data_IF_209461711636
#
_entry.id   IF_209461711636
#
_cell.length_a   1.000
_cell.length_b   1.000
_cell.length_c   1.000
_cell.angle_alpha   90.00
_cell.angle_beta   90.00
_cell.angle_gamma   90.00
#
_symmetry.space_group_name_H-M   'P 1'
#
loop_
_entity.id
_entity.type
_entity.pdbx_description
1 polymer ?
#
# COMPACT_ATOMS: atom_id res chain seq x y z
N UNK A 1 3.55 14.07 -18.57
CA UNK A 1 2.68 14.26 -17.20
C UNK A 1 1.44 13.06 -17.49
N UNK A 2 1.37 12.86 -15.97
CA UNK A 2 0.79 11.95 -15.40
C UNK A 2 -0.87 12.98 -15.52
N UNK A 3 -1.66 12.10 -16.06
CA UNK A 3 -3.02 12.90 -16.16
C UNK A 3 -4.19 12.76 -14.94
N UNK A 4 -3.83 13.06 -13.61
CA UNK A 4 -4.65 12.76 -12.63
C UNK A 4 -6.16 13.11 -12.62
N UNK A 5 -6.77 13.72 -13.47
CA UNK A 5 -8.33 13.79 -13.92
C UNK A 5 -8.65 12.71 -15.27
N UNK A 6 -7.99 12.04 -15.15
CA UNK A 6 -7.98 10.87 -16.45
C UNK A 6 -8.11 9.07 -15.22
N UNK A 7 -7.03 9.67 -14.30
CA UNK A 7 -6.97 8.61 -13.08
C UNK A 7 -7.96 8.52 -12.21
N UNK A 8 -8.53 9.65 -11.89
CA UNK A 8 -10.03 9.47 -11.33
C UNK A 8 -11.53 9.15 -11.96
N UNK A 9 -11.29 9.40 -13.35
CA UNK A 9 -12.60 8.73 -14.14
C UNK A 9 -12.17 7.33 -14.04
N UNK A 10 -10.90 6.82 -14.53
CA UNK A 10 -10.64 5.44 -14.54
C UNK A 10 -10.94 4.80 -13.06
N UNK A 11 -10.94 5.69 -11.83
CA UNK A 11 -10.97 5.18 -10.70
C UNK A 11 -12.69 4.49 -10.25
N UNK A 12 -13.33 5.70 -10.80
CA UNK A 12 -14.72 6.14 -10.70
C UNK A 12 -15.48 4.97 -11.63
N UNK A 13 -15.05 4.82 -12.97
CA UNK A 13 -15.70 3.60 -13.64
C UNK A 13 -15.45 2.31 -13.32
N UNK A 14 -14.33 1.97 -12.34
CA UNK A 14 -13.88 0.77 -11.46
C UNK A 14 -14.67 0.50 -10.89
N UNK A 15 -15.04 1.34 -9.85
CA UNK A 15 -15.93 1.60 -8.84
C UNK A 15 -17.28 1.38 -9.20
N UNK A 16 -17.72 1.73 -10.18
CA UNK A 16 -18.89 1.95 -10.90
C UNK A 16 -19.21 0.02 -11.39
N UNK A 17 -18.33 -0.08 -11.48
CA UNK A 17 -18.01 -1.83 -12.28
C UNK A 17 -17.86 -3.11 -11.26
N UNK A 18 -17.88 -2.70 -10.33
CA UNK A 18 -17.41 -3.49 -9.25
C UNK A 18 -18.94 -3.52 -7.84
N UNK A 19 -19.02 -4.83 -7.10
CA UNK A 19 -20.16 -4.74 -6.39
C UNK A 19 -19.74 -4.37 -5.32
N UNK A 20 -18.23 -4.75 -4.80
CA UNK A 20 -17.84 -4.13 -3.40
C UNK A 20 -15.93 -4.02 -3.92
N UNK A 21 -15.95 -2.88 -3.38
CA UNK A 21 -15.28 -1.64 -3.14
C UNK A 21 -13.88 -2.19 -2.15
N UNK A 22 -12.96 -2.91 -2.67
CA UNK A 22 -11.25 -3.06 -1.75
C UNK A 22 -10.81 -2.09 -1.96
N UNK A 23 -10.90 -1.32 -0.49
CA UNK A 23 -10.15 -0.31 -0.38
C UNK A 23 -8.42 -0.59 0.27
N UNK A 24 -7.20 -0.52 -0.02
CA UNK A 24 -5.99 -1.16 0.29
C UNK A 24 -5.23 -0.38 1.05
N UNK A 25 -4.88 0.09 2.58
CA UNK A 25 -4.11 0.45 2.89
C UNK A 25 -3.46 -0.05 3.78
N UNK A 26 -2.08 0.72 3.65
CA UNK A 26 -0.87 0.28 4.38
C UNK A 26 -0.89 0.32 5.76
N UNK A 27 -0.86 -0.71 6.80
CA UNK A 27 -1.14 -0.98 7.85
C UNK A 27 -0.28 -0.27 8.92
N UNK A 28 0.75 0.03 8.27
CA UNK A 28 1.72 1.03 9.11
C UNK A 28 1.70 2.64 8.99
N UNK A 29 0.47 2.67 8.04
CA UNK A 29 0.46 4.63 8.69
C UNK A 29 -1.41 4.39 7.61
N UNK A 30 -2.16 3.73 7.84
CA UNK A 30 -4.08 4.38 7.39
C UNK A 30 -3.95 5.16 6.91
N UNK A 31 -4.01 6.00 7.43
CA UNK A 31 -4.52 7.58 7.03
C UNK A 31 -3.42 8.10 5.66
N UNK A 32 -1.97 8.29 6.48
CA UNK A 32 -1.67 8.62 5.09
C UNK A 32 -1.23 7.91 3.78
N UNK A 33 -1.75 6.68 3.88
CA UNK A 33 -1.94 5.77 2.88
C UNK A 33 -3.75 5.27 2.56
N UNK A 34 -4.77 6.80 2.89
CA UNK A 34 -5.92 6.71 2.21
C UNK A 34 -6.33 7.79 1.22
N UNK A 35 -6.67 6.90 0.06
CA UNK A 35 -7.11 7.92 -0.45
C UNK A 35 -8.84 8.06 -0.43
N UNK A 36 -9.46 9.05 -0.09
CA UNK A 36 -10.93 9.45 1.07
C UNK A 36 -11.42 9.38 -0.41
N UNK A 37 -11.25 10.17 -1.37
CA UNK A 37 -11.88 10.28 -2.75
C UNK A 37 -12.11 8.85 -3.51
N UNK A 38 -11.99 8.13 -3.30
CA UNK A 38 -12.59 6.38 -3.26
C UNK A 38 -13.94 6.35 -2.57
N UNK A 39 -13.62 6.66 -0.88
CA UNK A 39 -14.93 6.67 -0.57
C UNK A 39 -16.07 7.68 -1.03
N UNK A 40 -15.78 8.61 -0.98
CA UNK A 40 -16.67 9.94 -2.06
C UNK A 40 -17.29 8.93 -3.04
N UNK A 41 -16.55 8.98 -3.98
CA UNK A 41 -17.04 8.08 -4.92
C UNK A 41 -17.89 6.80 -5.06
N UNK A 42 -17.64 5.96 -4.02
CA UNK A 42 -17.93 4.80 -3.44
C UNK A 42 -19.78 4.87 -3.06
N UNK A 43 -19.73 5.95 -1.27
CA UNK A 43 -20.71 6.49 -1.22
C UNK A 43 -21.67 7.06 -2.36
N UNK A 44 -21.67 7.79 -3.19
CA UNK A 44 -22.33 8.48 -4.24
C UNK A 44 -22.63 7.48 -5.29
N UNK A 45 -21.85 5.91 -5.58
CA UNK A 45 -22.07 5.34 -5.88
C UNK A 45 -22.93 3.89 -5.59
N UNK A 46 -23.14 4.33 -4.14
CA UNK A 46 -23.98 3.02 -3.49
C UNK A 46 -23.34 2.23 -3.48
N UNK A 47 -21.89 2.19 -3.45
CA UNK A 47 -21.10 0.97 -3.40
C UNK A 47 -20.97 0.31 -1.90
N UNK A 48 -20.60 -0.65 -1.70
CA UNK A 48 -20.51 -1.49 -0.53
C UNK A 48 -18.30 -0.82 -0.42
N UNK A 49 -18.49 -0.46 0.47
CA UNK A 49 -16.93 -0.44 1.13
C UNK A 49 -16.03 -1.49 2.08
N UNK A 50 -14.91 -1.73 1.48
CA UNK A 50 -14.09 -2.66 2.66
C UNK A 50 -13.15 -1.84 2.96
N UNK A 51 -12.45 -1.40 4.00
CA UNK A 51 -11.22 -1.03 3.99
C UNK A 51 -10.25 -2.21 4.61
N UNK A 52 -9.17 -2.89 3.73
CA UNK A 52 -8.45 -4.04 3.97
C UNK A 52 -6.77 -3.05 4.36
N UNK A 53 -6.68 -3.52 5.60
CA UNK A 53 -5.05 -2.70 6.13
C UNK A 53 -4.03 -4.04 5.96
N UNK A 54 -3.57 -3.94 4.63
CA UNK A 54 -2.74 -4.62 4.34
C UNK A 54 -1.04 -4.77 4.81
N UNK A 55 -0.36 -5.61 4.77
CA UNK A 55 0.77 -5.44 5.34
C UNK A 55 0.99 -5.73 7.18
N UNK A 56 -0.13 -6.35 7.85
CA UNK A 56 -0.67 -6.67 9.47
C UNK A 56 0.54 -7.49 9.80
N UNK A 57 1.64 -8.18 9.15
CA UNK A 57 2.54 -8.41 9.59
C UNK A 57 3.62 -7.34 10.22
N UNK A 58 3.77 -6.40 9.94
CA UNK A 58 4.46 -5.10 10.04
C UNK A 58 4.03 -4.24 11.22
N UNK A 59 3.32 -5.19 11.87
CA UNK A 59 2.30 -3.69 12.88
C UNK A 59 1.94 -4.65 14.04
N UNK A 60 1.82 -4.20 15.32
CA UNK A 60 1.44 -5.15 16.56
C UNK A 60 -0.04 -4.78 16.26
N UNK A 61 -0.56 -6.25 16.92
CA UNK A 61 -1.93 -6.64 16.92
C UNK A 61 -2.65 -5.66 17.67
N UNK A 62 -1.95 -4.87 18.65
CA UNK A 62 -3.07 -4.25 19.40
C UNK A 62 -3.27 -2.99 18.84
N UNK A 63 -1.96 -2.34 17.91
CA UNK A 63 -2.27 -1.40 16.60
C UNK A 63 -3.25 -1.56 15.95
N UNK A 64 -3.30 -2.63 15.48
CA UNK A 64 -4.11 -3.21 14.33
C UNK A 64 -5.75 -3.64 14.97
N UNK A 65 -6.20 -3.42 16.04
CA UNK A 65 -7.30 -3.44 16.68
C UNK A 65 -7.92 -2.14 16.70
N UNK A 66 -7.05 -1.38 17.20
CA UNK A 66 -7.57 0.04 17.38
C UNK A 66 -7.55 1.02 15.62
N UNK A 67 -6.97 0.66 15.08
CA UNK A 67 -6.99 0.79 13.63
C UNK A 67 -8.58 0.51 13.08
N UNK A 68 -8.47 -1.20 13.47
CA UNK A 68 -9.79 -1.49 12.96
C UNK A 68 -11.27 -1.31 13.40
N UNK A 69 -10.83 -0.57 14.42
CA UNK A 69 -11.78 0.08 15.67
C UNK A 69 -12.32 1.49 15.41
N UNK A 70 -10.90 2.56 14.76
CA UNK A 70 -11.08 3.51 14.42
C UNK A 70 -11.87 3.60 13.36
N UNK A 71 -11.63 3.13 12.26
CA UNK A 71 -12.58 2.69 11.06
C UNK A 71 -13.87 2.23 11.29
N UNK A 72 -14.21 1.31 12.07
CA UNK A 72 -15.71 1.39 12.54
C UNK A 72 -16.49 2.09 13.07
N UNK A 73 -15.68 3.09 13.90
CA UNK A 73 -16.13 3.99 14.52
C UNK A 73 -16.48 5.64 13.45
N UNK A 74 -16.17 5.16 12.28
CA UNK A 74 -15.93 5.77 10.82
C UNK A 74 -17.41 5.01 10.16
N UNK A 75 -18.16 4.19 10.31
CA UNK A 75 -19.24 3.08 9.44
C UNK A 75 -18.56 2.87 8.54
N UNK A 76 -17.29 2.36 8.57
CA UNK A 76 -16.45 1.99 7.25
C UNK A 76 -15.92 0.29 7.92
N UNK A 77 -16.76 -0.90 7.26
CA UNK A 77 -16.21 -1.87 7.54
C UNK A 77 -14.53 -2.24 7.13
N UNK A 78 -13.72 -3.03 8.11
CA UNK A 78 -12.68 -2.94 8.01
C UNK A 78 -11.98 -3.97 8.36
N UNK A 79 -11.00 -5.18 7.61
CA UNK A 79 -10.46 -6.35 8.12
C UNK A 79 -8.98 -6.29 8.07
N UNK A 80 -8.06 -6.79 8.67
CA UNK A 80 -6.64 -6.26 8.84
C UNK A 80 -6.14 -7.61 8.18
N UNK A 81 -4.57 -8.36 7.64
CA UNK A 81 -4.02 -9.14 6.33
C UNK A 81 -2.71 -8.68 6.46
N UNK A 82 -1.97 -9.97 6.12
CA UNK A 82 -0.54 -9.87 5.56
C UNK A 82 -1.21 -10.69 4.12
N UNK A 83 -1.24 -10.07 3.20
CA UNK A 83 -1.41 -11.13 1.72
C UNK A 83 0.36 -11.86 1.60
N UNK A 84 0.96 -11.19 1.93
CA UNK A 84 2.07 -12.03 1.83
C UNK A 84 2.90 -13.21 2.55
N UNK A 85 2.07 -12.98 4.01
CA UNK A 85 2.17 -14.15 4.33
C UNK A 85 0.84 -14.75 4.11
N UNK A 86 -0.17 -14.17 4.37
CA UNK A 86 -1.51 -15.45 4.11
C UNK A 86 -1.93 -15.39 5.26
N UNK A 87 -2.00 -14.54 6.04
CA UNK A 87 -2.25 -13.85 7.54
C UNK A 87 -4.03 -13.36 7.25
N UNK A 88 -4.61 -13.78 8.23
CA UNK A 88 -6.21 -13.04 8.36
C UNK A 88 -7.14 -13.33 6.98
N UNK A 89 -6.46 -13.60 5.83
CA UNK A 89 -7.20 -13.75 4.72
C UNK A 89 -8.33 -14.36 4.42
N UNK A 90 -8.47 -15.37 5.40
CA UNK A 90 -9.69 -16.05 5.64
C UNK A 90 -11.19 -14.73 6.15
N UNK A 91 -10.57 -14.17 6.63
CA UNK A 91 -11.74 -12.94 7.12
C UNK A 91 -11.64 -12.02 6.07
N UNK A 92 -11.20 -11.57 5.25
CA UNK A 92 -11.15 -10.91 3.99
C UNK A 92 -12.59 -11.37 3.00
N UNK A 93 -12.76 -12.75 2.59
CA UNK A 93 -13.44 -13.40 2.02
C UNK A 93 -14.66 -13.56 2.82
N UNK A 94 -15.16 -13.62 4.02
CA UNK A 94 -15.65 -13.86 4.84
C UNK A 94 -16.56 -12.20 4.70
N UNK A 95 -15.73 -11.21 4.88
CA UNK A 95 -16.27 -9.75 4.79
C UNK A 95 -16.44 -9.74 3.54
N UNK A 96 -16.28 -9.89 2.33
CA UNK A 96 -16.55 -9.44 0.79
C UNK A 96 -17.52 -10.04 0.97
N UNK A 97 -18.10 -11.55 1.48
CA UNK A 97 -19.22 -12.43 1.05
C UNK A 97 -20.19 -11.29 2.01
N UNK A 98 -19.73 -11.45 2.87
CA UNK A 98 -21.28 -10.40 3.78
C UNK A 98 -21.36 -9.09 3.02
N UNK A 99 -20.84 -8.43 2.60
CA UNK A 99 -20.63 -6.99 2.23
C UNK A 99 -21.43 -7.36 0.34
N UNK A 100 -21.22 -8.32 0.09
CA UNK A 100 -22.23 -8.51 -1.39
C UNK A 100 -23.12 -8.35 -1.51
N UNK A 101 -24.03 -7.67 -2.29
CA UNK A 101 -25.62 -7.89 -2.57
C UNK A 101 -26.04 -9.04 -3.21
N UNK A 102 -24.90 -9.59 -4.04
CA UNK A 102 -25.69 -10.91 -5.09
C UNK A 102 -24.08 -12.02 -5.48
N UNK A 103 -24.36 -13.41 -5.60
CA UNK A 103 -23.32 -14.21 -5.92
C UNK A 103 -23.78 -14.57 -7.19
N UNK A 104 -22.66 -14.50 -8.31
CA UNK A 104 -21.73 -14.18 -8.06
C UNK A 104 -21.30 -12.91 -7.82
N UNK A 105 -19.96 -12.47 -6.74
CA UNK A 105 -19.84 -10.95 -6.88
C UNK A 105 -18.78 -10.66 -7.84
N UNK A 106 -18.61 -9.18 -8.00
CA UNK A 106 -17.64 -8.69 -8.33
C UNK A 106 -16.63 -7.91 -7.76
N UNK A 107 -15.35 -8.25 -6.75
CA UNK A 107 -14.54 -6.68 -6.17
C UNK A 107 -13.99 -6.04 -7.15
N UNK A 108 -13.40 -4.78 -6.82
CA UNK A 108 -12.46 -3.88 -7.21
C UNK A 108 -11.33 -3.78 -6.15
N UNK A 109 -10.21 -3.64 -6.50
CA UNK A 109 -8.91 -3.19 -5.51
C UNK A 109 -9.09 -1.62 -5.92
N UNK A 110 -8.75 -1.38 -4.92
CA UNK A 110 -8.42 0.36 -4.90
C UNK A 110 -7.16 0.63 -4.21
N UNK A 111 -6.42 1.89 -3.78
CA UNK A 111 -5.46 2.17 -2.89
C UNK A 111 -4.69 3.02 -3.82
N UNK A 112 -3.33 3.35 -3.24
CA UNK A 112 -2.04 4.31 -3.48
C UNK A 112 -1.40 2.86 -3.72
N UNK A 113 -0.24 2.88 -4.79
CA UNK A 113 1.14 2.64 -4.84
C UNK A 113 1.34 1.68 -3.95
N UNK A 114 2.25 0.24 -3.89
CA UNK A 114 3.07 -0.12 -3.02
C UNK A 114 2.42 -0.62 -1.92
N UNK A 115 0.61 -0.26 -1.24
CA UNK A 115 -0.08 -0.75 -0.42
C UNK A 115 -0.23 -2.49 -0.28
N UNK A 116 0.05 -2.61 -1.75
CA UNK A 116 0.04 -4.62 -1.90
C UNK A 116 -1.01 -4.92 -2.53
N UNK A 117 -2.21 -4.14 -3.25
CA UNK A 117 -3.07 -4.07 -3.84
C UNK A 117 -2.75 -5.59 -5.01
N UNK A 118 -1.95 -5.69 -5.95
CA UNK A 118 -1.44 -6.59 -6.35
C UNK A 118 -0.85 -8.27 -5.51
N UNK A 119 -0.81 -7.73 -4.55
CA UNK A 119 -0.51 -9.27 -3.26
C UNK A 119 -1.81 -9.34 -3.26
N UNK A 120 -3.10 -8.84 -2.87
CA UNK A 120 -4.45 -9.00 -2.49
C UNK A 120 -5.11 -9.49 -3.70
N UNK A 121 -4.94 -9.07 -4.91
CA UNK A 121 -5.51 -9.10 -6.24
C UNK A 121 -4.84 -10.82 -6.57
N UNK A 122 -3.32 -11.10 -6.10
CA UNK A 122 -2.95 -12.67 -6.16
C UNK A 122 -3.29 -13.46 -5.65
N UNK A 123 -3.94 -12.72 -4.32
CA UNK A 123 -4.10 -14.09 -3.36
C UNK A 123 -5.59 -14.10 -3.70
N UNK A 124 -6.51 -13.19 -4.00
CA UNK A 124 -7.76 -13.89 -4.03
C UNK A 124 -7.91 -14.69 -5.56
N UNK A 125 -7.24 -14.28 -6.38
CA UNK A 125 -7.33 -14.83 -7.74
C UNK A 125 -6.78 -16.22 -7.37
N UNK A 126 -6.33 -16.76 -6.58
CA UNK A 126 -5.46 -18.28 -6.48
C UNK A 126 -4.54 -18.80 -7.32
N UNK A 127 -4.44 -19.87 -7.55
CA UNK A 127 -3.76 -20.69 -7.68
C UNK A 127 -3.65 -20.76 -9.50
N UNK A 128 -5.05 -21.32 -9.77
CA UNK A 128 -6.11 -21.39 -10.75
C UNK A 128 -6.77 -20.52 -11.24
N UNK A 129 -6.47 -19.95 -12.11
CA UNK A 129 -7.15 -18.58 -12.84
C UNK A 129 -7.55 -19.15 -13.84
N UNK A 130 -8.59 -19.03 -14.01
CA UNK A 130 -9.52 -19.23 -15.64
C UNK A 130 -8.94 -18.28 -16.18
N UNK A 131 -8.78 -18.08 -18.22
CA UNK A 131 -8.76 -17.50 -18.76
C UNK A 131 -9.24 -16.07 -18.76
N UNK A 132 -8.53 -15.10 -18.14
CA UNK A 132 -8.76 -13.93 -18.37
C UNK A 132 -9.44 -13.43 -19.41
N UNK A 133 -10.96 -12.26 -19.81
CA UNK A 133 -11.25 -11.85 -20.67
C UNK A 133 -11.32 -10.03 -20.58
N UNK A 134 -10.61 -9.07 -21.42
CA UNK A 134 -10.95 -7.72 -21.36
C UNK A 134 -12.22 -7.70 -21.01
N UNK A 135 -12.45 -6.70 -20.23
CA UNK A 135 -14.04 -6.21 -19.21
C UNK A 135 -14.62 -5.37 -20.94
N UNK A 136 -15.78 -5.45 -21.12
CA UNK A 136 -16.76 -4.94 -22.62
C UNK A 136 -16.58 -3.57 -22.03
N UNK A 137 -15.92 -2.58 -23.30
CA UNK A 137 -15.64 -1.27 -22.71
C UNK A 137 -14.45 -1.00 -22.35
N UNK A 138 -13.49 -1.71 -21.99
CA UNK A 138 -12.21 -1.32 -21.24
C UNK A 138 -11.48 -1.51 -22.12
N UNK A 139 -10.65 -0.34 -21.72
CA UNK A 139 -9.12 -0.41 -22.92
C UNK A 139 -8.10 -1.10 -22.72
N UNK A 140 -6.83 -1.64 -23.58
CA UNK A 140 -5.78 -2.74 -23.04
C UNK A 140 -5.40 -2.41 -21.34
N UNK A 141 -5.61 -3.23 -20.27
CA UNK A 141 -5.15 -2.68 -19.41
C UNK A 141 -6.10 -3.71 -18.04
N UNK A 142 -7.29 -3.45 -18.04
CA UNK A 142 -8.49 -4.07 -17.10
C UNK A 142 -9.08 -5.40 -17.19
N UNK A 143 -9.15 -6.35 -16.69
CA UNK A 143 -9.13 -7.90 -16.68
C UNK A 143 -10.25 -8.37 -15.84
N UNK A 144 -11.27 -8.59 -16.14
CA UNK A 144 -12.55 -9.50 -15.19
C UNK A 144 -11.99 -10.88 -15.12
N UNK A 145 -11.30 -11.24 -13.81
CA UNK A 145 -10.89 -11.98 -13.36
C UNK A 145 -11.45 -13.38 -12.83
N UNK A 146 -11.91 -14.17 -12.89
CA UNK A 146 -12.88 -15.55 -11.64
C UNK A 146 -11.62 -15.56 -10.99
N UNK A 147 -11.60 -15.63 -9.82
CA UNK A 147 -11.22 -15.79 -8.67
C UNK A 147 -11.56 -17.28 -8.02
N UNK A 148 -13.35 -17.27 -7.65
CA UNK A 148 -13.97 -17.97 -7.49
C UNK A 148 -15.08 -18.77 -8.12
N UNK A 149 -15.91 -20.22 -7.80
CA UNK A 149 -17.09 -19.81 -8.64
C UNK A 149 -18.15 -18.58 -8.19
N UNK A 150 -17.76 -18.28 -6.60
CA UNK A 150 -18.73 -16.92 -6.56
C UNK A 150 -17.94 -15.61 -6.10
N UNK A 151 -16.70 -15.30 -6.71
CA UNK A 151 -16.14 -14.38 -6.92
C UNK A 151 -15.08 -14.19 -8.31
N UNK A 152 -15.51 -12.75 -8.33
CA UNK A 152 -14.54 -12.02 -9.36
C UNK A 152 -13.81 -11.28 -9.25
N UNK A 153 -12.14 -10.35 -9.68
CA UNK A 153 -11.91 -9.50 -9.48
C UNK A 153 -11.65 -8.68 -10.54
N UNK A 154 -11.81 -7.31 -10.28
CA UNK A 154 -11.59 -6.61 -11.51
C UNK A 154 -10.14 -6.11 -11.48
N UNK A 155 -8.92 -6.27 -12.00
CA UNK A 155 -7.82 -6.49 -11.80
C UNK A 155 -7.45 -5.13 -12.60
N UNK A 156 -6.93 -3.74 -11.75
CA UNK A 156 -7.08 -2.64 -12.29
C UNK A 156 -5.28 -2.06 -11.64
N UNK A 157 -4.53 -2.31 -12.56
CA UNK A 157 -3.51 -2.18 -12.44
C UNK A 157 -2.73 -0.73 -12.04
N UNK A 158 -2.28 -0.34 -11.28
CA UNK A 158 -1.84 1.42 -11.03
C UNK A 158 -2.95 2.35 -11.09
N UNK A 159 -4.06 2.18 -10.71
CA UNK A 159 -5.58 2.80 -11.05
C UNK A 159 -5.87 4.37 -10.17
N UNK A 160 -4.83 4.50 -8.69
CA UNK A 160 -4.77 5.40 -8.19
C UNK A 160 -3.73 6.01 -8.22
N UNK A 161 -3.34 7.41 -9.28
CA UNK A 161 -2.26 7.98 -9.51
C UNK A 161 -2.37 9.27 -9.09
N UNK A 162 -1.51 9.70 -8.31
CA UNK A 162 -1.63 10.90 -7.55
C UNK A 162 -0.20 12.06 -7.45
N UNK A 163 -0.53 13.34 -7.74
CA UNK A 163 0.63 14.28 -8.03
C UNK A 163 1.89 13.85 -6.46
N UNK A 164 2.64 14.57 -6.54
CA UNK A 164 3.50 14.70 -5.43
C UNK A 164 2.84 15.90 -4.51
N UNK A 165 3.17 14.99 -3.18
CA UNK A 165 2.84 15.66 -1.64
C UNK A 165 2.98 16.89 -1.54
N UNK A 166 3.93 17.29 -2.26
CA UNK A 166 5.32 18.18 -1.76
C UNK A 166 6.08 17.52 0.22
N UNK A 167 5.52 16.96 0.44
CA UNK A 167 6.50 15.85 1.16
C UNK A 167 7.10 14.64 0.67
N UNK A 168 8.05 14.59 0.87
CA UNK A 168 9.23 14.30 0.12
C UNK A 168 8.64 12.50 1.16
N UNK A 169 8.73 12.59 2.39
CA UNK A 169 8.72 11.31 2.87
C UNK A 169 7.43 10.31 2.65
N UNK A 170 6.12 11.35 2.52
CA UNK A 170 4.88 10.89 2.16
C UNK A 170 4.53 10.68 0.53
N UNK A 171 5.68 11.12 0.35
CA UNK A 171 5.65 10.65 -1.80
C UNK A 171 6.04 9.04 -1.58
N UNK A 172 7.36 8.97 -1.00
CA UNK A 172 7.60 7.68 -0.66
C UNK A 172 6.47 6.75 0.11
N UNK A 173 6.28 6.82 1.06
CA UNK A 173 4.60 6.46 1.51
C UNK A 173 4.00 5.40 1.02
N UNK A 174 3.42 6.97 -0.25
CA UNK A 174 2.18 6.43 -1.20
C UNK A 174 2.98 5.80 -2.59
N UNK A 175 4.33 5.52 -2.23
CA UNK A 175 4.92 4.81 -3.13
C UNK A 175 5.37 5.63 -4.76
N UNK A 176 4.76 7.13 -4.50
CA UNK A 176 5.12 7.83 -5.83
C UNK A 176 6.71 7.96 -6.01
N UNK A 177 7.91 7.58 -5.39
CA UNK A 177 8.76 7.34 -5.54
C UNK A 177 9.25 6.08 -6.11
N UNK A 178 9.48 5.48 -7.20
CA UNK A 178 10.54 4.24 -7.37
C UNK A 178 12.03 4.38 -7.09
N UNK A 179 12.74 3.52 -6.08
CA UNK A 179 14.06 3.76 -6.19
C UNK A 179 14.99 3.07 -6.96
N UNK A 180 14.50 2.13 -8.09
CA UNK A 180 15.25 1.76 -9.14
C UNK A 180 15.28 3.39 -10.28
N UNK A 181 14.29 4.12 -10.34
CA UNK A 181 14.01 5.35 -11.44
C UNK A 181 14.40 6.83 -11.13
N UNK A 182 13.88 6.82 -9.90
CA UNK A 182 13.90 8.64 -9.23
C UNK A 182 15.60 8.99 -9.30
N UNK A 183 15.68 9.67 -9.98
CA UNK A 183 17.22 10.70 -10.13
C UNK A 183 18.10 11.00 -8.97
N UNK A 184 17.50 11.77 -7.91
CA UNK A 184 18.31 12.05 -6.83
C UNK A 184 17.05 11.63 -5.73
N UNK A 185 17.52 10.01 -5.31
CA UNK A 185 16.93 9.21 -4.46
C UNK A 185 17.45 9.82 -2.74
N UNK A 186 18.38 10.97 -2.51
CA UNK A 186 19.27 11.03 -1.32
C UNK A 186 18.02 12.05 -0.38
N UNK A 187 17.53 13.24 -0.97
CA UNK A 187 16.46 13.80 -0.04
C UNK A 187 14.84 12.81 0.43
N UNK A 188 14.88 12.03 -0.23
CA UNK A 188 13.80 11.37 -0.12
C UNK A 188 14.02 10.43 0.83
N UNK A 189 15.32 9.70 1.04
CA UNK A 189 15.49 8.61 1.93
C UNK A 189 15.62 9.31 3.28
N UNK A 190 16.71 10.74 3.17
CA UNK A 190 16.67 11.64 4.16
C UNK A 190 15.17 11.84 5.27
N UNK A 191 13.92 12.08 4.24
CA UNK A 191 12.98 12.82 4.54
C UNK A 191 12.11 11.33 5.01
N UNK A 192 11.94 10.21 4.83
CA UNK A 192 11.78 8.61 5.39
C UNK A 192 12.28 8.64 6.44
N UNK A 193 13.83 8.64 6.63
CA UNK A 193 14.83 7.87 7.33
C UNK A 193 14.01 9.16 8.82
N UNK A 194 13.83 10.05 8.45
CA UNK A 194 13.63 11.57 9.70
C UNK A 194 12.24 10.66 9.56
N UNK A 195 11.23 10.57 9.26
CA UNK A 195 9.60 10.08 9.90
C UNK A 195 9.82 8.97 10.69
N UNK A 196 10.74 8.08 10.03
CA UNK A 196 10.92 6.17 10.10
C UNK A 196 10.81 6.58 11.99
N UNK A 197 12.56 7.49 12.48
CA UNK A 197 13.02 7.91 13.68
C UNK A 197 12.37 8.28 14.24
N UNK A 198 11.43 9.58 14.12
CA UNK A 198 9.94 9.80 14.80
C UNK A 198 9.41 9.03 15.27
N UNK A 199 8.89 7.72 14.86
CA UNK A 199 7.85 6.67 15.65
C UNK A 199 8.43 6.22 16.45
N UNK A 200 9.99 5.34 15.18
CA UNK A 200 10.59 3.87 16.41
C UNK A 200 12.06 4.56 16.14
N UNK A 201 12.62 4.92 17.17
CA UNK A 201 13.81 5.81 17.37
C UNK A 201 14.83 4.51 17.01
N UNK A 202 14.37 3.25 17.89
CA UNK A 202 15.19 1.77 17.68
C UNK A 202 15.26 1.01 16.34
N UNK A 203 14.48 1.84 14.94
CA UNK A 203 14.52 1.39 13.74
C UNK A 203 16.21 1.16 13.07
N UNK A 204 16.84 2.30 13.03
CA UNK A 204 18.33 1.84 12.34
C UNK A 204 19.10 0.33 13.32
N UNK A 205 18.69 0.67 14.65
CA UNK A 205 19.65 -0.53 15.23
C UNK A 205 18.81 -2.09 14.60
N UNK A 206 17.78 -2.17 14.88
CA UNK A 206 16.97 -3.11 14.51
C UNK A 206 16.99 -3.36 12.75
N UNK A 207 16.98 -2.35 12.11
CA UNK A 207 17.23 -2.84 10.18
C UNK A 207 18.79 -3.00 9.92
N UNK A 208 19.46 -2.42 10.98
CA UNK A 208 21.06 -2.03 10.11
C UNK A 208 22.12 -2.53 11.37
N UNK A 209 21.54 -2.73 12.57
CA UNK A 209 22.80 -2.81 13.72
C UNK A 209 23.48 -1.49 14.16
N UNK A 210 22.99 -0.28 13.83
CA UNK A 210 23.19 0.88 13.65
C UNK A 210 22.85 1.90 14.72
N UNK A 211 23.61 2.18 15.58
CA UNK A 211 23.09 3.50 16.51
C UNK A 211 23.70 4.87 16.30
N UNK A 212 22.91 5.19 15.69
CA UNK A 212 23.00 6.53 14.94
C UNK A 212 21.91 7.82 14.70
N UNK A 213 22.50 9.17 14.50
CA UNK A 213 20.87 9.85 13.89
C UNK A 213 20.72 9.61 12.61
N UNK A 214 19.49 10.57 11.92
CA UNK A 214 19.47 10.65 10.77
C UNK A 214 20.28 11.46 9.72
N UNK A 215 21.15 12.17 10.42
CA UNK A 215 22.35 13.11 9.59
C UNK A 215 23.78 12.38 9.51
N UNK A 216 23.71 11.68 10.07
CA UNK A 216 24.87 10.55 10.04
C UNK A 216 24.48 8.68 9.77
N UNK A 217 23.06 8.61 9.39
CA UNK A 217 22.40 6.95 8.64
C UNK A 217 22.86 6.84 7.62
N UNK A 218 23.07 7.80 6.42
CA UNK A 218 23.19 7.16 5.36
C UNK A 218 25.13 6.64 5.22
N UNK A 219 25.60 7.59 6.20
CA UNK A 219 26.85 7.38 5.83
C UNK A 219 27.10 5.79 6.91
N UNK A 220 26.74 5.92 7.83
CA UNK A 220 27.26 4.71 8.90
C UNK A 220 26.34 3.08 8.10
N UNK A 221 24.91 3.49 7.40
CA UNK A 221 24.46 1.96 7.31
C UNK A 221 25.56 1.69 6.16
N UNK A 222 26.08 2.89 4.64
CA UNK A 222 26.67 2.43 3.80
C UNK A 222 28.62 2.09 4.11
N UNK A 223 29.10 2.61 5.49
CA UNK A 223 30.09 1.78 5.95
C UNK A 223 29.78 0.46 6.11
N UNK A 224 28.69 0.32 7.06
CA UNK A 224 28.51 -1.17 7.62
C UNK A 224 27.77 -2.27 6.73
N UNK A 225 27.26 -2.04 5.55
CA UNK A 225 26.71 -2.52 4.20
C UNK A 225 28.12 -2.71 3.32
N UNK A 226 29.30 -1.98 3.39
CA UNK A 226 30.17 -1.90 2.48
C UNK A 226 29.83 -1.43 1.19
N UNK A 227 28.84 -0.42 1.06
CA UNK A 227 28.36 0.22 -0.10
C UNK A 227 29.58 1.51 -0.09
N UNK A 228 30.75 1.02 -0.91
CA UNK A 228 31.87 2.27 -1.13
C UNK A 228 31.79 2.44 -2.91
N UNK A 229 32.17 3.39 -2.94
CA UNK A 229 33.13 3.43 -3.59
C UNK A 229 34.37 2.95 -4.43
N UNK A 230 35.20 3.53 -5.57
CA UNK A 230 36.84 3.32 -5.43
C UNK A 230 37.33 4.28 -4.45
N UNK A 231 38.31 4.19 -4.05
CA UNK A 231 38.51 4.81 -3.01
C UNK A 231 38.43 5.17 -1.64
N UNK A 232 37.67 4.22 -1.59
CA UNK A 232 36.87 3.96 0.26
C UNK A 232 35.37 4.74 0.54
N UNK A 233 35.23 5.61 -0.13
CA UNK A 233 34.39 6.81 -0.10
C UNK A 233 32.92 5.85 -0.05
N UNK A 234 31.98 6.61 0.49
CA UNK A 234 30.70 5.70 0.58
C UNK A 234 29.87 6.53 -0.04
N UNK A 235 28.84 5.32 -1.12
CA UNK A 235 28.50 5.42 -1.94
C UNK A 235 27.22 5.77 -1.39
N UNK A 236 26.56 7.42 -1.19
CA UNK A 236 25.37 7.67 -0.85
C UNK A 236 24.04 7.09 -1.67
N UNK A 237 24.00 7.44 -3.17
CA UNK A 237 23.25 7.44 -4.00
C UNK A 237 22.91 5.85 -3.66
N UNK A 238 23.48 5.30 -3.86
CA UNK A 238 22.84 3.49 -3.78
C UNK A 238 22.78 3.42 -2.54
N UNK A 239 22.99 3.39 -1.36
CA UNK A 239 22.31 3.61 0.39
C UNK A 239 20.96 4.14 0.11
N UNK A 240 21.11 5.35 -0.34
CA UNK A 240 19.68 6.11 -0.74
C UNK A 240 18.80 5.58 -1.11
N UNK A 241 18.74 4.56 -1.90
CA UNK A 241 18.01 3.65 -2.75
C UNK A 241 17.85 2.43 -2.26
N UNK A 242 18.85 1.83 -1.46
CA UNK A 242 18.57 1.00 -0.63
C UNK A 242 17.77 1.06 -0.19
N UNK A 243 17.92 2.34 1.10
CA UNK A 243 16.89 2.55 2.17
C UNK A 243 15.37 2.84 1.67
N UNK A 244 15.19 2.62 0.72
CA UNK A 244 13.78 3.41 0.32
C UNK A 244 13.29 2.13 -0.08
N UNK A 245 14.10 0.58 -0.46
CA UNK A 245 13.62 -0.41 -1.16
C UNK A 245 13.25 -1.30 0.32
N UNK A 246 14.39 -1.00 1.18
CA UNK A 246 14.33 -1.69 2.76
C UNK A 246 13.09 -1.32 3.22
N UNK A 247 12.75 0.14 2.82
CA UNK A 247 11.11 0.42 3.75
C UNK A 247 9.81 -0.57 3.00
N UNK A 248 9.89 -0.77 1.47
CA UNK A 248 9.11 -0.98 0.78
C UNK A 248 8.89 -2.87 1.00
N UNK A 249 10.20 -3.44 1.75
CA UNK A 249 10.38 -5.00 2.06
C UNK A 249 9.96 -5.13 3.50
N UNK A 250 9.90 -4.05 4.20
CA UNK A 250 9.08 -4.11 5.43
C UNK A 250 10.36 -4.31 6.34
N UNK A 251 11.80 -4.00 6.49
CA UNK A 251 12.83 -4.06 7.26
C UNK A 251 12.94 -2.65 7.87
N UNK A 252 12.73 -1.17 7.48
CA UNK A 252 12.43 -0.19 7.82
C UNK A 252 10.81 -0.22 9.00
N UNK A 253 10.99 -0.24 9.99
CA UNK A 253 9.45 -0.67 10.79
C UNK A 253 9.58 0.85 11.41
N UNK A 254 8.11 1.51 11.19
CA UNK A 254 7.30 2.17 12.38
C UNK A 254 5.80 1.91 11.92
N UNK A 255 5.29 1.91 13.34
CA UNK A 255 3.79 2.15 12.90
C UNK A 255 3.35 3.73 13.56
N UNK A 256 2.01 3.94 12.69
CA UNK A 256 1.25 5.08 13.52
C UNK A 256 0.07 4.79 14.38
N UNK A 257 -0.31 4.92 15.42
CA UNK A 257 -1.93 5.10 16.25
C UNK A 257 -2.67 6.16 15.47
N UNK A 258 -4.01 5.42 15.66
CA UNK A 258 -5.29 6.04 14.99
C UNK A 258 -5.25 7.40 15.84
N UNK A 259 -5.58 8.64 14.89
CA UNK A 259 -6.10 9.87 15.73
C UNK A 259 -7.04 9.30 16.63
N UNK A 260 -6.68 10.23 17.91
CA UNK A 260 -7.39 10.23 19.09
C UNK A 260 -7.46 9.13 19.96
N UNK A 261 -5.85 8.24 19.97
CA UNK A 261 -6.00 7.38 20.78
C UNK A 261 -4.65 7.27 21.55
#
# INVERSE_FOLDING_TARGET
MCNVKESWRLVRRVIEDGDVVLEVLDARDPVDTRPEEVEKIAERLGKRLLVVLNKADLVDREVLEKWREYFQKLGIHTVYVSAKYRLGTRRLFVAIRALAPRIPATVVVVGYPNVGKSTIINYLKGRYVAPTSPKPGWTRGEQLVKAKSWLFVLDTPGIVKTPSTGDLALDVIRGLVDPATVDDPVPYAYALLKRVLAYNPSALKEAYGIDSDVDSALEEIGRTKRKLLKGGKVNIDAVARMVLKDWTEGKLRYMRLPPNV
#
